data_IF_611943499782
#
_entry.id   IF_611943499782
#
_cell.length_a   1.000
_cell.length_b   1.000
_cell.length_c   1.000
_cell.angle_alpha   90.00
_cell.angle_beta   90.00
_cell.angle_gamma   90.00
#
_symmetry.space_group_name_H-M   'P 1'
#
loop_
_entity.id
_entity.type
_entity.pdbx_description
1 polymer ?
#
# COMPACT_ATOMS: atom_id res chain seq x y z
N UNK A 1 -8.12 32.21 -23.80
CA UNK A 1 -8.29 31.95 -22.60
C UNK A 1 -6.89 33.12 -22.10
N UNK A 2 -7.61 33.99 -20.86
CA UNK A 2 -6.24 34.74 -20.59
C UNK A 2 -5.18 34.35 -19.65
N UNK A 3 -4.02 35.19 -19.77
CA UNK A 3 -3.25 34.42 -18.91
C UNK A 3 -3.31 34.56 -17.31
N UNK A 4 -4.50 35.37 -17.28
CA UNK A 4 -4.28 35.25 -15.51
C UNK A 4 -5.20 33.91 -14.96
N UNK A 5 -6.64 33.98 -15.73
CA UNK A 5 -7.24 32.85 -15.97
C UNK A 5 -6.56 30.84 -16.02
N UNK A 6 -5.46 31.28 -17.17
CA UNK A 6 -5.21 30.50 -17.05
C UNK A 6 -4.09 29.30 -16.20
N UNK A 7 -3.00 30.43 -15.58
CA UNK A 7 -2.48 30.51 -14.37
C UNK A 7 -3.47 30.14 -13.01
N UNK A 8 -4.50 30.30 -13.02
CA UNK A 8 -5.57 30.11 -12.04
C UNK A 8 -5.93 28.57 -12.28
N UNK A 9 -6.66 28.49 -13.31
CA UNK A 9 -6.66 26.93 -13.77
C UNK A 9 -5.57 25.95 -13.09
N UNK A 10 -4.09 26.25 -13.43
CA UNK A 10 -3.04 25.63 -13.21
C UNK A 10 -2.81 25.58 -11.75
N UNK A 11 -3.06 26.54 -11.12
CA UNK A 11 -2.81 26.86 -9.48
C UNK A 11 -3.75 25.87 -9.11
N UNK A 12 -5.52 26.05 -9.52
CA UNK A 12 -6.37 24.89 -8.85
C UNK A 12 -6.14 23.50 -8.86
N UNK A 13 -5.56 22.99 -10.21
CA UNK A 13 -5.19 21.88 -11.01
C UNK A 13 -3.81 21.41 -9.79
N UNK A 14 -3.03 21.64 -9.15
CA UNK A 14 -1.71 21.50 -8.96
C UNK A 14 -2.12 21.61 -7.51
N UNK A 15 -3.16 22.47 -7.36
CA UNK A 15 -3.69 22.27 -5.57
C UNK A 15 -4.37 21.05 -5.49
N UNK A 16 -5.27 20.89 -6.62
CA UNK A 16 -6.16 19.17 -6.40
C UNK A 16 -5.48 18.30 -6.09
N UNK A 17 -4.43 18.41 -7.03
CA UNK A 17 -3.88 16.97 -7.53
C UNK A 17 -2.16 16.94 -6.88
N UNK A 18 -1.77 17.61 -5.87
CA UNK A 18 0.01 17.95 -5.39
C UNK A 18 0.96 18.23 -6.09
N UNK A 19 1.07 17.29 -7.55
CA UNK A 19 1.97 17.52 -8.30
C UNK A 19 1.25 17.32 -9.58
N UNK A 20 1.51 17.88 -10.71
CA UNK A 20 1.23 17.90 -12.08
C UNK A 20 2.45 18.11 -13.02
N UNK A 21 2.17 17.42 -14.04
CA UNK A 21 3.69 17.19 -15.21
C UNK A 21 3.12 18.81 -16.34
N UNK A 22 4.21 19.33 -16.24
CA UNK A 22 3.86 20.21 -17.83
C UNK A 22 3.10 19.76 -18.85
N UNK A 23 3.23 18.37 -19.29
CA UNK A 23 2.79 17.93 -20.53
C UNK A 23 0.80 17.86 -20.23
N UNK A 24 0.54 17.42 -18.83
CA UNK A 24 -1.05 17.35 -18.26
C UNK A 24 -1.37 18.50 -18.24
N UNK A 25 -0.80 19.56 -17.41
CA UNK A 25 -1.22 20.75 -17.57
C UNK A 25 -1.84 21.60 -18.87
N UNK A 26 -0.63 21.35 -19.91
CA UNK A 26 -0.76 21.61 -21.37
C UNK A 26 -1.62 21.41 -21.63
N UNK A 27 -2.27 20.14 -21.50
CA UNK A 27 -4.37 19.03 -22.33
C UNK A 27 -4.83 19.95 -21.48
N UNK A 28 -4.61 20.60 -20.02
CA UNK A 28 -6.19 20.92 -19.54
C UNK A 28 -6.18 22.39 -19.97
N UNK A 29 -5.28 22.95 -19.89
CA UNK A 29 -5.35 24.43 -20.79
C UNK A 29 -4.91 24.64 -21.85
N UNK A 30 -5.13 23.49 -22.56
CA UNK A 30 -5.48 23.49 -24.16
C UNK A 30 -4.22 24.43 -24.50
N UNK A 31 -2.70 24.27 -24.51
CA UNK A 31 -1.88 25.23 -24.63
C UNK A 31 -0.21 24.02 -25.16
N UNK A 32 0.71 24.93 -25.01
CA UNK A 32 1.99 24.68 -25.66
C UNK A 32 2.23 24.33 -24.10
N UNK A 33 3.08 23.28 -24.46
CA UNK A 33 4.74 23.24 -23.07
C UNK A 33 4.85 24.12 -22.78
N UNK A 34 5.85 24.92 -23.84
CA UNK A 34 6.42 25.75 -23.80
C UNK A 34 5.69 27.19 -23.25
N UNK A 35 4.53 27.50 -23.41
CA UNK A 35 3.44 28.38 -23.05
C UNK A 35 3.15 28.20 -21.17
N UNK A 36 2.97 26.95 -21.14
CA UNK A 36 2.31 26.10 -19.28
C UNK A 36 3.93 26.72 -18.81
N UNK A 37 4.97 26.27 -19.33
CA UNK A 37 6.59 26.59 -18.59
C UNK A 37 6.59 27.90 -18.36
N UNK A 38 6.44 28.95 -19.06
CA UNK A 38 6.50 30.06 -19.00
C UNK A 38 5.19 30.67 -17.77
N UNK A 39 3.78 30.22 -17.84
CA UNK A 39 2.60 30.31 -16.32
C UNK A 39 3.31 29.76 -15.27
N UNK A 40 3.83 28.68 -15.33
CA UNK A 40 4.48 28.03 -13.79
C UNK A 40 5.67 28.31 -13.77
N UNK A 41 6.55 29.43 -14.44
CA UNK A 41 7.65 30.13 -13.95
C UNK A 41 7.25 31.27 -13.34
N UNK A 42 5.98 31.80 -13.71
CA UNK A 42 4.91 33.18 -13.37
C UNK A 42 4.51 32.77 -11.71
N UNK A 43 4.06 31.74 -11.81
CA UNK A 43 3.36 31.14 -10.58
C UNK A 43 4.50 31.04 -9.18
N UNK A 44 5.63 30.34 -9.77
CA UNK A 44 6.87 30.11 -9.03
C UNK A 44 7.29 31.58 -8.58
N UNK A 45 7.65 32.70 -9.25
CA UNK A 45 8.48 33.89 -8.97
C UNK A 45 6.98 34.50 -7.82
N UNK A 46 6.07 34.44 -8.34
CA UNK A 46 4.57 34.49 -6.71
C UNK A 46 4.87 34.04 -5.96
N UNK A 47 5.53 32.59 -5.85
CA UNK A 47 6.06 31.69 -4.28
C UNK A 47 4.59 31.47 -4.23
N UNK A 48 3.91 30.85 -5.58
CA UNK A 48 2.46 30.03 -5.11
C UNK A 48 2.98 28.50 -5.71
N UNK A 49 3.88 28.48 -6.48
CA UNK A 49 4.28 26.88 -7.26
C UNK A 49 5.99 26.64 -6.95
N UNK A 50 6.07 25.53 -6.91
CA UNK A 50 7.38 25.00 -6.71
C UNK A 50 7.75 24.28 -8.74
N UNK A 51 9.34 24.36 -9.16
CA UNK A 51 8.82 23.85 -10.19
C UNK A 51 9.75 22.14 -9.70
N UNK A 52 9.56 21.68 -10.35
CA UNK A 52 10.10 20.13 -10.12
C UNK A 52 10.59 19.32 -11.72
N UNK A 53 11.42 18.71 -12.10
CA UNK A 53 11.97 18.22 -13.66
C UNK A 53 10.87 17.57 -13.75
N UNK A 54 10.03 18.10 -14.47
CA UNK A 54 8.64 18.42 -15.95
C UNK A 54 7.49 18.68 -15.09
N UNK A 55 7.25 19.28 -14.23
CA UNK A 55 6.02 19.60 -13.70
C UNK A 55 6.50 20.52 -12.29
N UNK A 56 5.32 21.22 -11.81
CA UNK A 56 4.48 22.11 -11.05
C UNK A 56 3.93 21.16 -9.40
N UNK A 57 4.94 21.84 -8.63
CA UNK A 57 4.03 21.46 -7.14
C UNK A 57 3.89 22.26 -6.28
N UNK A 58 3.37 22.28 -5.44
CA UNK A 58 2.76 23.15 -4.32
C UNK A 58 4.09 23.63 -3.52
N UNK A 59 4.62 25.30 -3.10
CA UNK A 59 6.01 25.46 -2.47
C UNK A 59 5.80 24.94 -1.11
N UNK A 60 6.39 24.18 -0.45
CA UNK A 60 6.59 24.24 0.83
C UNK A 60 5.66 22.95 1.76
N UNK A 61 5.20 22.41 0.38
CA UNK A 61 4.06 21.28 1.39
C UNK A 61 4.52 20.10 1.21
N UNK A 62 4.66 19.26 2.23
CA UNK A 62 4.86 17.65 1.83
C UNK A 62 3.83 17.34 0.03
N UNK A 63 4.61 16.92 -0.60
CA UNK A 63 4.15 16.22 -1.61
C UNK A 63 2.76 15.46 -2.16
N UNK A 64 1.70 16.47 -2.26
CA UNK A 64 0.23 16.00 -2.52
C UNK A 64 0.72 14.40 -3.75
N UNK A 65 0.43 13.43 -3.42
CA UNK A 65 0.49 11.91 -4.39
C UNK A 65 0.14 12.39 -5.40
N UNK A 66 1.24 12.03 -6.28
CA UNK A 66 1.11 12.10 -7.70
C UNK A 66 -0.25 10.93 -8.34
N UNK A 67 -0.97 11.04 -8.99
CA UNK A 67 -1.75 10.23 -9.51
C UNK A 67 -1.03 9.12 -10.72
N UNK A 68 -1.93 8.26 -10.39
CA UNK A 68 -1.92 7.09 -11.15
C UNK A 68 -1.31 7.24 -12.33
N UNK A 69 -1.67 7.82 -13.64
CA UNK A 69 -1.18 7.73 -14.80
C UNK A 69 0.53 8.50 -14.78
N UNK A 70 0.69 9.20 -14.36
CA UNK A 70 1.44 10.16 -13.69
C UNK A 70 2.49 8.47 -13.87
N UNK A 71 2.31 8.34 -12.53
CA UNK A 71 3.44 7.12 -11.49
C UNK A 71 3.18 6.24 -13.03
N UNK A 72 2.70 5.42 -13.59
CA UNK A 72 2.64 4.47 -13.97
C UNK A 72 3.93 4.51 -15.45
N UNK A 73 4.19 5.63 -15.84
CA UNK A 73 5.02 6.14 -17.29
C UNK A 73 6.06 6.70 -16.15
N UNK A 74 6.63 6.83 -14.97
CA UNK A 74 7.31 7.01 -14.70
C UNK A 74 8.47 5.95 -14.19
N UNK A 75 9.64 6.24 -14.33
CA UNK A 75 10.47 5.12 -14.00
C UNK A 75 10.38 3.11 -14.28
N UNK A 76 9.56 3.25 -15.12
CA UNK A 76 9.32 2.23 -15.89
C UNK A 76 10.13 0.31 -15.93
N UNK A 77 11.52 1.09 -16.05
CA UNK A 77 12.49 0.20 -16.25
C UNK A 77 13.24 -0.50 -14.84
N UNK A 78 13.32 0.53 -13.81
CA UNK A 78 13.54 0.70 -12.45
C UNK A 78 12.28 -0.29 -11.85
N UNK A 79 11.20 -0.52 -12.30
CA UNK A 79 9.94 -0.73 -11.71
C UNK A 79 9.99 -2.29 -11.92
N UNK A 80 10.31 -2.64 -13.13
CA UNK A 80 10.43 -3.43 -13.69
C UNK A 80 11.53 -4.38 -12.75
N UNK A 81 12.78 -3.69 -12.93
CA UNK A 81 14.07 -4.41 -11.94
C UNK A 81 14.08 -4.93 -10.79
N UNK A 82 13.06 -3.55 -9.86
CA UNK A 82 12.91 -3.99 -8.70
C UNK A 82 11.75 -4.93 -8.45
N UNK A 83 10.59 -5.10 -9.55
CA UNK A 83 9.96 -6.23 -9.15
C UNK A 83 10.21 -7.55 -9.64
N UNK A 84 11.32 -7.69 -10.55
CA UNK A 84 11.88 -8.73 -10.65
C UNK A 84 13.04 -9.33 -9.80
N UNK A 85 13.46 -8.60 -9.20
CA UNK A 85 14.28 -9.19 -7.48
C UNK A 85 13.33 -9.35 -6.83
N UNK A 86 12.35 -8.23 -6.47
CA UNK A 86 11.37 -8.65 -5.33
C UNK A 86 10.40 -9.77 -5.59
N UNK A 87 10.11 -10.63 -6.97
CA UNK A 87 9.52 -11.60 -7.10
C UNK A 87 10.73 -12.73 -6.66
N UNK A 88 12.03 -12.67 -7.02
CA UNK A 88 12.90 -13.56 -6.53
C UNK A 88 12.77 -13.97 -4.68
N UNK A 89 12.12 -13.02 -4.57
CA UNK A 89 12.17 -13.74 -2.67
C UNK A 89 10.87 -14.38 -2.45
N UNK A 90 9.82 -14.98 -2.80
CA UNK A 90 8.51 -15.31 -3.20
C UNK A 90 8.72 -16.68 -3.49
N UNK A 91 8.34 -17.56 -2.56
CA UNK A 91 8.78 -19.23 -2.66
C UNK A 91 6.97 -19.58 -3.37
N UNK A 92 6.98 -21.02 -3.99
CA UNK A 92 5.79 -21.32 -4.31
C UNK A 92 5.22 -21.64 -2.79
N UNK A 93 3.51 -21.80 -3.35
CA UNK A 93 3.05 -21.90 -2.13
C UNK A 93 2.67 -21.20 -1.10
N UNK A 94 3.59 -19.83 -1.02
CA UNK A 94 3.62 -18.91 0.05
C UNK A 94 2.29 -17.66 0.07
N UNK A 95 1.85 -17.53 1.50
CA UNK A 95 0.92 -16.34 1.51
C UNK A 95 1.57 -14.80 1.58
N UNK A 96 1.01 -14.01 0.80
CA UNK A 96 2.11 -12.58 1.20
C UNK A 96 0.70 -11.81 0.55
N UNK A 97 1.28 -10.54 1.40
CA UNK A 97 0.81 -9.40 1.37
C UNK A 97 1.25 -8.63 0.42
N UNK A 98 0.66 -7.74 -0.53
CA UNK A 98 0.84 -6.52 -1.80
C UNK A 98 0.02 -5.57 -1.40
N UNK A 99 0.58 -4.44 -1.00
CA UNK A 99 0.18 -3.38 -0.92
C UNK A 99 -0.34 -2.13 -2.49
N UNK A 100 -0.36 -1.30 -2.18
CA UNK A 100 -1.15 -0.43 -3.68
C UNK A 100 0.30 0.41 -4.50
N UNK A 101 0.19 -0.01 -5.12
CA UNK A 101 1.45 1.19 -6.03
C UNK A 101 1.85 0.82 -7.31
N UNK A 102 2.42 1.03 -8.00
CA UNK A 102 2.67 0.52 -9.60
C UNK A 102 3.97 -0.17 -9.36
N UNK A 103 5.26 0.19 -8.81
CA UNK A 103 5.91 -0.87 -8.75
C UNK A 103 5.63 -2.35 -7.93
N UNK A 104 4.70 -2.01 -7.07
CA UNK A 104 3.55 -3.60 -6.37
C UNK A 104 3.17 -4.10 -7.94
N UNK A 105 2.20 -3.09 -8.60
CA UNK A 105 1.27 -3.88 -9.29
C UNK A 105 2.59 -4.35 -10.39
N UNK A 106 3.73 -4.02 -10.59
CA UNK A 106 4.67 -4.74 -11.66
C UNK A 106 5.10 -5.81 -10.81
N UNK A 107 5.29 -6.02 -9.88
CA UNK A 107 5.27 -7.45 -8.80
C UNK A 107 4.48 -8.69 -9.36
N UNK A 108 3.55 -7.64 -9.04
CA UNK A 108 1.77 -9.10 -9.11
C UNK A 108 2.03 -9.74 -10.22
N UNK A 109 2.25 -8.84 -11.71
CA UNK A 109 2.91 -9.37 -13.10
C UNK A 109 4.04 -10.40 -12.79
N UNK A 110 4.60 -10.10 -12.10
CA UNK A 110 5.01 -11.71 -12.27
C UNK A 110 5.10 -12.47 -11.42
N UNK A 111 4.54 -12.16 -10.15
CA UNK A 111 3.83 -13.22 -8.69
C UNK A 111 2.65 -14.05 -9.57
N UNK A 112 2.39 -13.64 -10.72
CA UNK A 112 1.20 -14.39 -11.61
C UNK A 112 1.97 -15.83 -12.16
N UNK A 113 3.32 -15.98 -12.31
CA UNK A 113 3.87 -17.41 -12.44
C UNK A 113 4.48 -18.28 -11.63
N UNK A 114 4.15 -17.86 -10.46
CA UNK A 114 4.76 -18.33 -9.79
C UNK A 114 3.25 -19.48 -9.10
N UNK A 115 3.08 -20.58 -9.28
CA UNK A 115 1.73 -21.70 -8.93
C UNK A 115 1.93 -21.91 -6.99
N UNK A 116 0.70 -21.90 -6.96
CA UNK A 116 0.15 -22.16 -5.41
C UNK A 116 0.34 -20.83 -4.32
N UNK A 117 0.32 -19.69 -5.12
CA UNK A 117 0.50 -18.45 -3.92
C UNK A 117 -1.21 -18.26 -3.66
N UNK A 118 -0.87 -16.92 -2.74
CA UNK A 118 -2.25 -16.48 -1.77
C UNK A 118 -1.29 -15.22 -1.66
N UNK A 119 -2.27 -13.90 -2.78
CA UNK A 119 -2.18 -12.73 -2.49
C UNK A 119 -2.92 -12.36 -1.95
N UNK A 120 -2.99 -11.35 -0.55
CA UNK A 120 -3.82 -10.42 -0.36
C UNK A 120 -3.62 -9.25 -0.48
N UNK A 121 -4.34 -8.17 -0.90
CA UNK A 121 -4.06 -7.02 -1.69
C UNK A 121 -5.36 -5.83 -1.56
N UNK A 122 -5.07 -4.70 -1.37
CA UNK A 122 -5.79 -3.81 -0.87
C UNK A 122 -5.92 -3.04 -2.29
N UNK A 123 -5.51 -3.24 -3.59
CA UNK A 123 -4.53 -2.67 -5.17
C UNK A 123 -5.67 -3.30 -5.82
N UNK A 124 -6.74 -2.43 -6.78
CA UNK A 124 -7.48 -3.06 -7.89
C UNK A 124 -6.42 -3.59 -8.61
N UNK A 125 -5.11 -2.39 -8.92
CA UNK A 125 -4.23 -2.85 -9.82
C UNK A 125 -3.58 -3.94 -10.16
N UNK A 126 -3.23 -4.71 -8.43
CA UNK A 126 -2.60 -5.88 -8.38
C UNK A 126 -3.69 -6.82 -8.29
N UNK A 127 -4.68 -6.94 -8.04
CA UNK A 127 -6.00 -7.41 -8.32
C UNK A 127 -5.99 -8.19 -9.78
N UNK A 128 -6.25 -6.96 -10.89
CA UNK A 128 -6.39 -6.66 -12.03
C UNK A 128 -4.93 -7.66 -13.02
N UNK A 129 -3.91 -7.47 -12.19
CA UNK A 129 -2.60 -8.47 -13.04
C UNK A 129 -2.64 -9.58 -12.82
N UNK A 130 -3.43 -9.60 -11.55
CA UNK A 130 -3.56 -11.48 -11.14
C UNK A 130 -4.69 -11.64 -11.55
N UNK A 131 -5.98 -11.00 -12.04
CA UNK A 131 -7.30 -11.47 -12.15
C UNK A 131 -6.81 -12.80 -13.25
N UNK A 132 -6.03 -13.01 -14.49
CA UNK A 132 -6.15 -14.44 -15.29
C UNK A 132 -4.89 -15.37 -14.70
N UNK A 133 -4.30 -15.67 -13.68
CA UNK A 133 -3.37 -15.91 -12.97
C UNK A 133 -3.84 -17.08 -12.15
N UNK A 134 -4.50 -18.34 -13.44
CA UNK A 134 -5.55 -19.18 -12.61
C UNK A 134 -4.51 -20.01 -11.44
N UNK A 135 -3.56 -19.57 -10.92
CA UNK A 135 -2.91 -20.92 -10.05
C UNK A 135 -2.54 -19.76 -8.74
N UNK A 136 -2.92 -18.59 -8.72
CA UNK A 136 -2.52 -17.80 -7.72
C UNK A 136 -4.18 -17.30 -7.22
N UNK A 137 -4.61 -17.50 -5.98
CA UNK A 137 -5.73 -17.21 -4.93
C UNK A 137 -5.39 -15.50 -5.07
N UNK A 138 -6.53 -15.25 -5.00
CA UNK A 138 -6.53 -13.54 -4.97
C UNK A 138 -6.99 -13.08 -3.82
N UNK A 139 -6.94 -12.75 -2.85
CA UNK A 139 -7.86 -12.17 -1.39
C UNK A 139 -7.52 -10.48 -1.78
N UNK A 140 -8.80 -9.77 -1.77
CA UNK A 140 -8.91 -8.57 -1.98
C UNK A 140 -9.34 -8.01 -0.67
N UNK A 141 -8.96 -6.75 0.00
CA UNK A 141 -9.66 -6.40 1.22
C UNK A 141 -10.65 -5.97 0.83
N UNK A 142 -11.72 -5.34 1.63
CA UNK A 142 -13.09 -5.00 1.50
C UNK A 142 -12.91 -3.11 1.56
N UNK A 143 -13.93 -2.92 1.57
CA UNK A 143 -13.74 -0.78 1.97
C UNK A 143 -14.07 0.03 0.85
N UNK A 144 -13.35 1.18 0.76
CA UNK A 144 -13.87 2.34 -0.33
C UNK A 144 -12.51 2.15 -1.40
N UNK A 145 -12.49 2.43 -2.60
CA UNK A 145 -11.82 2.35 -3.64
C UNK A 145 -11.35 3.89 -3.48
N UNK A 146 -10.49 4.51 -3.46
CA UNK A 146 -9.46 5.65 -3.99
C UNK A 146 -8.83 5.86 -4.98
N UNK A 147 -9.77 6.45 -6.04
CA UNK A 147 -9.76 6.54 -7.17
C UNK A 147 -8.07 7.14 -7.96
N UNK A 148 -7.43 7.81 -6.95
CA UNK A 148 -6.18 8.58 -7.41
C UNK A 148 -4.82 7.63 -7.54
N UNK A 149 -4.96 6.72 -6.58
CA UNK A 149 -4.06 5.28 -6.56
C UNK A 149 -4.94 3.78 -6.51
N UNK A 150 -5.88 3.68 -7.39
CA UNK A 150 -6.49 2.81 -7.17
C UNK A 150 -6.07 1.75 -6.21
N UNK A 151 -6.55 2.20 -5.01
CA UNK A 151 -6.70 1.31 -3.73
C UNK A 151 -8.35 1.55 -2.79
N UNK A 152 -7.99 0.38 -1.84
CA UNK A 152 -9.33 -0.19 -1.33
C UNK A 152 -8.42 0.69 0.18
N UNK A 153 -9.68 1.52 0.89
CA UNK A 153 -8.84 2.10 2.31
C UNK A 153 -10.37 2.42 3.08
N UNK A 154 -10.17 2.64 4.07
CA UNK A 154 -10.60 2.75 4.84
C UNK A 154 -10.96 1.55 5.83
N UNK A 155 -12.00 1.71 7.07
CA UNK A 155 -12.70 0.71 8.28
C UNK A 155 -12.45 -0.33 7.85
N UNK A 156 -13.37 -0.78 6.73
CA UNK A 156 -13.49 -2.16 5.78
C UNK A 156 -12.18 -2.90 5.54
N UNK A 157 -11.62 -2.13 4.84
CA UNK A 157 -9.65 -2.55 4.87
C UNK A 157 -9.54 -2.90 5.59
N UNK A 158 -9.43 -2.06 6.91
CA UNK A 158 -8.15 -2.59 7.87
C UNK A 158 -8.80 -3.59 8.70
N UNK A 159 -10.48 -4.01 8.22
CA UNK A 159 -11.50 -5.08 9.55
C UNK A 159 -10.51 -6.50 8.60
N UNK A 160 -10.27 -6.61 7.15
CA UNK A 160 -10.00 -7.70 6.22
C UNK A 160 -8.77 -7.77 6.83
N UNK A 161 -7.98 -7.19 7.23
CA UNK A 161 -6.65 -7.65 7.55
C UNK A 161 -6.39 -8.28 8.96
N UNK A 162 -7.73 -8.09 9.82
CA UNK A 162 -7.75 -8.50 11.36
C UNK A 162 -7.20 -10.17 11.51
N UNK A 163 -6.82 -10.36 11.72
CA UNK A 163 -6.36 -11.56 11.89
C UNK A 163 -5.50 -12.37 10.76
N UNK A 164 -5.46 -12.20 10.06
CA UNK A 164 -4.47 -12.48 8.68
C UNK A 164 -2.80 -12.29 9.74
N UNK A 165 -2.49 -13.81 8.70
CA UNK A 165 -1.02 -13.74 9.03
C UNK A 165 -0.23 -14.11 7.48
N UNK A 166 0.35 -13.76 7.33
CA UNK A 166 1.38 -14.00 5.84
C UNK A 166 2.84 -14.17 6.22
N UNK A 167 3.62 -14.44 5.66
CA UNK A 167 4.88 -14.56 5.25
C UNK A 167 5.44 -12.79 5.28
N UNK A 168 5.51 -12.44 4.09
CA UNK A 168 5.64 -11.15 3.71
C UNK A 168 5.06 -10.19 3.33
N UNK A 169 5.28 -9.16 3.50
CA UNK A 169 4.61 -7.78 3.16
C UNK A 169 5.19 -6.75 2.04
N UNK A 170 4.69 -6.78 0.65
CA UNK A 170 5.73 -5.67 0.32
C UNK A 170 4.76 -4.29 -0.20
N UNK A 171 5.27 -3.39 -0.20
CA UNK A 171 5.17 -2.38 0.39
C UNK A 171 5.33 -1.32 -0.52
N UNK A 172 4.99 -0.33 -0.96
CA UNK A 172 6.04 1.17 -1.91
C UNK A 172 5.26 2.38 -1.01
N UNK A 173 5.97 3.34 -1.30
CA UNK A 173 5.19 4.90 -0.58
C UNK A 173 5.52 5.53 -1.50
N UNK A 174 5.95 6.66 -1.10
CA UNK A 174 6.15 8.14 -2.17
C UNK A 174 7.18 8.78 -1.76
N UNK A 175 8.18 8.50 -0.47
CA UNK A 175 8.70 8.61 0.03
C UNK A 175 9.34 7.69 0.92
N UNK A 176 11.16 7.54 1.73
CA UNK A 176 11.62 6.83 1.90
C UNK A 176 13.10 7.14 2.73
N UNK A 177 13.62 7.57 3.99
CA UNK A 177 14.31 8.01 4.62
C UNK A 177 14.25 6.95 5.54
N UNK A 178 16.28 6.99 6.26
CA UNK A 178 16.13 6.09 7.42
C UNK A 178 15.69 6.71 8.30
N UNK A 179 15.59 7.77 8.72
CA UNK A 179 15.08 8.44 9.88
C UNK A 179 13.53 8.00 10.43
N UNK A 180 12.63 8.34 9.36
CA UNK A 180 11.31 7.93 9.51
C UNK A 180 11.06 6.51 9.10
N UNK A 181 11.56 5.83 7.80
CA UNK A 181 11.06 4.99 7.06
C UNK A 181 10.16 5.46 6.24
N UNK A 182 9.07 4.36 5.47
CA UNK A 182 8.47 4.66 4.20
C UNK A 182 6.79 5.52 4.71
N UNK A 183 6.55 6.33 4.23
CA UNK A 183 6.05 7.28 4.15
C UNK A 183 5.07 7.48 3.12
N UNK A 184 3.84 7.86 3.42
CA UNK A 184 2.92 8.59 1.84
C UNK A 184 2.10 9.27 2.49
N UNK A 185 1.69 10.91 1.52
CA UNK A 185 0.94 11.66 2.03
C UNK A 185 -0.68 11.60 2.00
N UNK A 186 -1.52 9.98 1.65
CA UNK A 186 -2.60 10.00 2.60
C UNK A 186 -2.65 9.50 3.56
N UNK A 187 -3.42 10.09 4.42
CA UNK A 187 -3.75 9.52 6.18
C UNK A 187 -4.27 7.61 5.94
N UNK A 188 -5.77 7.85 4.87
CA UNK A 188 -5.99 6.62 4.95
C UNK A 188 -5.32 5.80 3.99
N UNK A 189 -4.41 6.19 2.65
CA UNK A 189 -3.70 4.82 2.72
C UNK A 189 -2.75 4.46 3.82
N UNK A 190 -2.07 5.34 4.71
CA UNK A 190 -1.04 5.17 5.40
C UNK A 190 -1.72 4.20 6.64
N UNK A 191 -2.90 4.33 6.81
CA UNK A 191 -3.67 3.53 8.14
C UNK A 191 -3.91 1.93 7.23
N UNK A 192 -3.87 1.69 5.92
CA UNK A 192 -4.41 0.29 5.57
C UNK A 192 -2.95 0.05 5.57
N UNK A 193 -1.56 0.80 5.07
CA UNK A 193 -0.31 -0.08 4.88
C UNK A 193 0.41 -0.69 6.26
N UNK A 194 0.09 0.52 7.65
CA UNK A 194 0.28 -0.18 8.61
C UNK A 194 -0.67 -1.57 9.26
N UNK A 195 -1.88 -1.73 8.49
CA UNK A 195 -2.65 -2.85 8.91
C UNK A 195 -1.90 -3.96 7.78
N UNK A 196 -1.30 -3.98 6.76
CA UNK A 196 -0.74 -4.58 5.88
C UNK A 196 0.47 -4.86 6.97
N UNK A 197 1.31 -4.11 7.28
CA UNK A 197 2.75 -4.38 7.96
C UNK A 197 2.09 -5.28 9.02
N UNK A 198 0.77 -5.29 9.68
CA UNK A 198 0.75 -5.66 10.86
C UNK A 198 0.33 -6.94 10.94
N UNK A 199 -0.05 -7.81 9.83
CA UNK A 199 -0.11 -8.98 9.11
C UNK A 199 0.83 -9.60 9.22
N UNK A 200 2.04 -9.08 8.41
CA UNK A 200 3.34 -9.60 7.73
C UNK A 200 4.52 -10.08 8.93
N UNK A 201 4.83 -11.00 8.80
CA UNK A 201 6.22 -11.63 9.25
C UNK A 201 7.33 -10.73 8.98
N UNK A 202 7.59 -10.49 7.78
CA UNK A 202 9.11 -9.27 7.53
C UNK A 202 8.11 -8.63 5.96
N UNK A 203 8.77 -7.62 6.77
CA UNK A 203 8.05 -6.48 5.86
C UNK A 203 9.49 -5.91 4.64
N UNK A 204 8.81 -6.09 3.20
CA UNK A 204 9.63 -5.46 2.40
C UNK A 204 9.44 -4.64 1.67
N UNK A 205 10.28 -3.56 1.54
CA UNK A 205 9.90 -2.11 1.07
C UNK A 205 10.52 -2.38 -0.25
N UNK A 206 9.82 -1.79 -1.31
CA UNK A 206 9.70 -1.37 -2.51
C UNK A 206 9.98 0.12 -3.05
N UNK A 207 11.17 0.58 -3.47
CA UNK A 207 11.26 1.78 -3.76
C UNK A 207 12.29 2.33 -4.87
N UNK A 208 12.04 3.14 -5.94
CA UNK A 208 12.98 3.63 -6.58
C UNK A 208 13.98 4.40 -6.08
N UNK A 209 14.86 4.98 -6.36
CA UNK A 209 15.76 5.93 -6.36
C UNK A 209 15.25 7.19 -5.87
N UNK A 210 14.26 7.53 -6.72
CA UNK A 210 13.83 8.93 -6.36
C UNK A 210 12.71 9.36 -5.53
N UNK A 211 12.25 7.60 -4.67
CA UNK A 211 11.94 7.98 -3.43
C UNK A 211 13.07 8.16 -2.01
N UNK A 212 14.23 7.90 -2.33
CA UNK A 212 15.16 7.97 -1.44
C UNK A 212 15.50 8.74 -1.26
N UNK A 213 15.21 9.65 0.38
CA UNK A 213 15.92 10.61 1.09
C UNK A 213 14.16 11.52 1.25
N UNK A 214 13.43 11.13 0.61
CA UNK A 214 12.08 11.89 0.38
C UNK A 214 11.28 11.59 1.34
N UNK A 215 10.88 12.51 2.14
CA UNK A 215 9.55 12.64 3.44
C UNK A 215 8.27 12.75 2.59
N UNK A 216 7.38 12.62 3.43
CA UNK A 216 6.02 12.97 3.19
C UNK A 216 5.51 13.08 4.42
N UNK A 217 3.79 13.25 4.31
CA UNK A 217 3.01 13.18 5.64
C UNK A 217 3.06 12.22 6.65
N UNK A 218 2.68 10.96 6.23
CA UNK A 218 1.99 9.74 6.96
C UNK A 218 3.31 8.93 7.20
N UNK A 219 3.93 8.80 8.25
CA UNK A 219 4.79 7.89 8.26
C UNK A 219 3.42 6.15 8.07
N UNK A 220 3.76 5.79 7.22
CA UNK A 220 3.18 4.02 7.00
C UNK A 220 4.50 2.67 7.98
N UNK A 221 5.65 2.57 7.44
CA UNK A 221 6.48 1.65 8.19
C UNK A 221 8.08 2.45 8.85
N UNK A 222 7.85 2.45 10.42
CA UNK A 222 8.99 2.73 10.90
C UNK A 222 9.79 2.05 10.29
N UNK A 223 11.31 2.39 10.13
CA UNK A 223 12.56 1.94 9.31
C UNK A 223 13.35 0.58 10.05
N UNK A 224 12.43 0.49 11.83
CA UNK A 224 13.29 -0.39 12.50
C UNK A 224 11.94 -1.77 11.98
N UNK A 225 10.84 -1.89 11.31
CA UNK A 225 10.07 -2.86 11.24
C UNK A 225 10.68 -2.99 9.65
N UNK A 226 11.45 -2.50 8.64
CA UNK A 226 11.43 -2.73 7.45
C UNK A 226 12.64 -3.96 7.29
N UNK A 227 11.98 -4.89 7.45
CA UNK A 227 13.24 -6.43 7.17
C UNK A 227 14.18 -5.80 5.63
N UNK A 228 13.42 -5.43 4.73
CA UNK A 228 14.36 -5.65 3.42
C UNK A 228 13.87 -3.99 2.76
N UNK A 229 14.91 -3.64 1.87
CA UNK A 229 14.48 -2.44 1.20
C UNK A 229 15.23 -3.56 -0.76
N UNK A 230 14.46 -3.30 -1.74
CA UNK A 230 14.46 -3.21 -2.64
C UNK A 230 14.61 -2.18 -3.76
N UNK A 231 15.29 -2.14 -4.04
CA UNK A 231 15.38 -0.66 -4.66
C UNK A 231 16.26 -1.16 -6.05
N UNK A 232 16.15 0.12 -7.64
CA UNK A 232 17.26 0.12 -8.32
C UNK A 232 18.53 0.80 -8.34
N UNK A 233 19.67 0.59 -9.43
CA UNK A 233 20.70 1.26 -8.67
C UNK A 233 20.65 2.25 -8.85
N UNK A 234 20.83 3.45 -7.89
CA UNK A 234 20.62 4.90 -8.13
C UNK A 234 21.63 5.38 -9.36
N UNK A 235 21.26 6.07 -9.93
CA UNK A 235 21.97 7.48 -10.45
C UNK A 235 23.54 7.88 -9.89
N UNK A 236 25.01 7.18 -10.33
CA UNK A 236 26.06 7.99 -9.77
C UNK A 236 26.08 9.24 -9.39
N UNK A 237 25.34 10.43 -9.64
CA UNK A 237 25.45 11.44 -9.53
C UNK A 237 24.51 11.93 -7.88
N UNK A 238 23.45 10.90 -8.06
CA UNK A 238 22.38 10.84 -6.70
C UNK A 238 23.21 10.32 -5.56
N UNK A 239 23.91 11.62 -4.68
CA UNK A 239 24.50 11.45 -3.56
C UNK A 239 23.34 11.10 -2.39
N UNK A 240 22.26 11.82 -2.38
CA UNK A 240 21.38 11.50 -1.49
C UNK A 240 20.71 10.66 -1.28
N UNK A 241 20.55 10.05 -2.50
CA UNK A 241 19.96 8.20 -2.54
C UNK A 241 21.16 7.07 -2.03
N UNK A 242 22.27 7.40 -2.36
CA UNK A 242 23.50 6.80 -1.84
C UNK A 242 23.80 6.98 -0.17
N UNK A 243 23.58 7.90 0.41
CA UNK A 243 23.49 8.43 1.46
C UNK A 243 22.39 7.55 2.53
N UNK A 244 21.27 7.55 1.99
CA UNK A 244 20.57 6.98 2.40
C UNK A 244 19.97 5.28 2.37
N UNK A 245 20.53 5.39 1.26
CA UNK A 245 21.01 3.37 1.02
C UNK A 245 22.03 3.04 2.57
N UNK A 246 23.09 3.96 2.54
CA UNK A 246 23.65 3.29 3.31
C UNK A 246 23.21 3.69 4.76
N UNK A 247 22.61 4.84 5.31
CA UNK A 247 22.09 5.10 6.60
C UNK A 247 20.83 3.95 6.55
N UNK A 248 20.04 3.51 6.27
CA UNK A 248 19.57 2.60 6.06
C UNK A 248 19.81 1.06 6.36
N UNK A 249 20.81 0.52 5.70
CA UNK A 249 21.56 -0.39 5.83
C UNK A 249 22.52 -0.50 7.26
N UNK A 250 22.80 0.75 7.99
CA UNK A 250 23.27 0.80 9.00
C UNK A 250 22.38 0.78 10.45
N UNK A 251 20.99 0.63 10.15
CA UNK A 251 20.14 0.16 10.93
C UNK A 251 19.29 -0.66 11.07
N UNK A 252 20.47 -1.67 10.01
CA UNK A 252 19.87 -3.13 9.85
C UNK A 252 19.26 -3.38 8.81
N UNK A 253 18.47 -2.71 7.90
CA UNK A 253 18.01 -3.10 6.79
C UNK A 253 18.50 -3.08 5.74
N UNK A 254 17.83 -4.63 5.28
CA UNK A 254 18.56 -5.28 4.44
C UNK A 254 18.57 -5.06 3.03
N UNK A 255 19.56 -4.35 2.42
CA UNK A 255 19.39 -3.60 1.46
C UNK A 255 19.44 -4.55 0.03
N UNK A 256 18.87 -4.53 -1.09
CA UNK A 256 19.10 -5.45 -2.45
C UNK A 256 18.75 -4.69 -3.83
N UNK A 257 19.60 -4.23 -3.99
CA UNK A 257 19.88 -3.13 -5.35
C UNK A 257 19.72 -4.11 -7.20
N UNK A 258 18.77 -4.08 -7.52
CA UNK A 258 18.57 -4.21 -8.88
C UNK A 258 18.93 -3.85 -9.96
N UNK A 259 20.00 -4.57 -10.66
CA UNK A 259 20.94 -4.09 -11.55
C UNK A 259 22.62 -4.76 -11.64
N UNK A 260 22.77 -4.83 -10.69
CA UNK A 260 23.65 -5.84 -10.01
C UNK A 260 24.33 -6.78 -10.70
N UNK A 261 25.16 -6.65 -11.18
CA UNK A 261 25.93 -7.91 -11.28
C UNK A 261 26.61 -8.57 -9.83
N UNK A 262 26.00 -9.94 -9.74
CA UNK A 262 26.05 -10.20 -8.64
C UNK A 262 27.33 -10.53 -8.54
N UNK A 263 28.37 -9.63 -7.14
CA UNK A 263 30.03 -9.55 -6.89
C UNK A 263 30.13 -10.86 -6.02
N UNK A 264 29.65 -12.28 -7.06
CA UNK A 264 30.21 -13.29 -6.16
C UNK A 264 31.28 -13.35 -6.02
N UNK A 265 32.20 -13.12 -4.69
CA UNK A 265 33.53 -13.37 -3.80
C UNK A 265 33.40 -15.50 -3.87
N UNK A 266 33.71 -15.91 -5.15
CA UNK A 266 34.08 -17.08 -5.56
C UNK A 266 35.41 -17.10 -5.55
N UNK A 267 36.00 -17.61 -4.68
CA UNK A 267 37.56 -18.01 -5.08
C UNK A 267 37.98 -18.95 -2.98
N UNK A 268 38.42 -19.93 -2.75
CA UNK A 268 38.43 -20.77 -3.71
C UNK A 268 38.93 -22.10 -2.99
N UNK A 269 38.71 -23.49 -3.30
CA UNK A 269 38.64 -24.51 -2.25
C UNK A 269 40.00 -24.85 -2.19
N UNK A 270 39.67 -25.73 -0.46
CA UNK A 270 40.73 -27.00 -0.29
C UNK A 270 41.50 -26.52 1.06
N UNK A 271 41.45 -27.60 2.11
CA UNK A 271 40.64 -29.11 2.34
C UNK A 271 40.94 -29.80 3.46
N UNK A 272 39.94 -30.46 3.72
CA UNK A 272 40.15 -31.69 4.41
C UNK A 272 40.59 -31.20 6.37
N UNK A 273 40.32 -31.89 7.23
CA UNK A 273 39.12 -32.87 7.61
C UNK A 273 39.24 -32.83 9.06
N UNK A 274 38.24 -33.08 9.76
CA UNK A 274 38.70 -33.43 11.56
C UNK A 274 37.11 -33.25 12.11
N UNK A 275 36.34 -34.17 12.42
CA UNK A 275 35.21 -33.66 12.81
C UNK A 275 35.16 -33.44 14.37
N UNK A 276 34.14 -33.47 15.11
CA UNK A 276 33.93 -33.06 16.36
C UNK A 276 32.43 -32.99 16.53
N UNK A 277 31.49 -34.00 17.25
CA UNK A 277 30.28 -33.48 17.26
C UNK A 277 29.42 -32.30 18.47
N UNK A 278 29.01 -32.02 18.09
CA UNK A 278 28.39 -30.80 19.24
C UNK A 278 27.14 -30.25 19.02
N UNK A 279 25.99 -30.26 19.78
CA UNK A 279 24.31 -30.42 19.43
C UNK A 279 24.54 -28.50 19.85
N UNK A 280 22.96 -28.25 19.67
CA UNK A 280 22.78 -26.68 19.74
C UNK A 280 22.27 -26.44 20.80
N UNK A 281 22.87 -25.27 20.82
CA UNK A 281 22.20 -24.49 22.81
C UNK A 281 20.75 -23.38 22.23
N UNK A 282 19.89 -24.28 22.83
CA UNK A 282 19.22 -22.12 23.52
C UNK A 282 17.77 -22.09 22.38
N UNK A 283 17.11 -23.11 22.73
CA UNK A 283 16.02 -22.58 22.21
C UNK A 283 15.41 -21.58 23.56
N UNK A 284 15.01 -20.42 23.04
CA UNK A 284 14.43 -19.38 23.78
C UNK A 284 12.71 -19.77 24.21
N UNK A 285 12.62 -19.63 25.43
CA UNK A 285 11.40 -20.08 26.25
C UNK A 285 10.17 -19.27 25.72
N UNK A 286 9.32 -19.81 25.37
CA UNK A 286 7.73 -19.41 25.06
C UNK A 286 7.64 -18.67 26.38
N UNK A 287 7.02 -17.71 26.23
CA UNK A 287 5.78 -17.15 26.88
C UNK A 287 4.46 -17.02 27.02
N UNK A 288 3.87 -18.02 27.13
CA UNK A 288 2.57 -18.05 27.27
C UNK A 288 1.69 -17.09 28.56
N UNK A 289 0.90 -15.72 27.10
CA UNK A 289 0.48 -14.85 27.12
C UNK A 289 -1.40 -15.67 27.56
N UNK A 290 -2.25 -15.96 28.22
CA UNK A 290 -3.42 -16.27 28.81
C UNK A 290 -4.75 -15.39 27.67
N UNK A 291 -5.18 -16.43 27.42
CA UNK A 291 -6.56 -15.17 26.75
C UNK A 291 -7.23 -14.46 27.21
N UNK A 292 -7.79 -13.41 27.06
CA UNK A 292 -9.17 -13.18 27.60
C UNK A 292 -10.14 -14.14 27.77
N UNK A 293 -10.76 -14.42 28.56
CA UNK A 293 -12.19 -15.42 28.92
C UNK A 293 -13.11 -14.29 28.57
N UNK A 294 -14.20 -15.02 28.10
CA UNK A 294 -15.86 -14.85 27.89
C UNK A 294 -16.61 -14.14 29.55
N UNK A 295 -16.88 -12.68 29.32
CA UNK A 295 -17.66 -12.32 30.75
C UNK A 295 -19.17 -12.99 30.60
N UNK A 296 -19.11 -14.10 31.70
CA UNK A 296 -20.25 -14.29 32.32
C UNK A 296 -21.17 -13.27 32.84
N UNK A 297 -21.87 -12.62 32.56
CA UNK A 297 -23.13 -11.97 33.50
C UNK A 297 -23.62 -12.03 34.49
N UNK A 298 -22.98 -11.96 36.05
CA UNK A 298 -24.31 -12.07 37.39
C UNK A 298 -25.01 -11.10 37.15
N UNK A 299 -26.60 -11.95 37.10
CA UNK A 299 -27.54 -11.67 37.99
C UNK A 299 -27.53 -12.41 39.25
N UNK A 300 -28.31 -12.18 40.33
CA UNK A 300 -28.22 -12.61 41.39
C UNK A 300 -29.83 -12.96 41.56
N UNK A 301 -30.26 -14.20 41.29
CA UNK A 301 -31.71 -15.03 41.75
C UNK A 301 -32.06 -15.07 43.49
N UNK A 302 -32.29 -14.74 44.29
CA UNK A 302 -32.84 -15.01 45.74
C UNK A 302 -33.59 -16.65 45.78
N UNK A 303 -33.87 -17.53 46.81
CA UNK A 303 -34.62 -18.60 46.83
C UNK A 303 -36.01 -18.96 46.81
N UNK A 304 -36.55 -20.05 46.34
CA UNK A 304 -38.07 -20.09 46.79
C UNK A 304 -38.68 -21.03 45.30
N UNK A 305 -39.04 -22.10 45.32
CA UNK A 305 -39.81 -22.88 44.71
C UNK A 305 -40.24 -24.11 45.90
N UNK A 306 -41.55 -24.34 46.12
CA UNK A 306 -42.07 -25.14 45.07
C UNK A 306 -43.61 -24.94 45.01
N UNK A 307 -44.01 -25.52 43.11
CA UNK A 307 -45.32 -26.52 43.49
C UNK A 307 -45.59 -26.66 42.30
N UNK A 308 -45.97 -27.50 41.85
CA UNK A 308 -46.87 -28.41 41.02
C UNK A 308 -47.40 -28.37 40.21
N UNK A 309 -47.43 -29.41 38.75
CA UNK A 309 -48.41 -29.44 37.68
C UNK A 309 -47.84 -30.22 37.06
N UNK A 310 -48.00 -31.24 36.26
CA UNK A 310 -48.42 -32.34 34.89
C UNK A 310 -48.77 -31.53 34.08
N UNK A 311 -48.41 -32.12 32.60
CA UNK A 311 -49.02 -32.31 31.43
C UNK A 311 -48.84 -31.66 30.76
N UNK A 312 -48.76 -32.64 29.46
CA UNK A 312 -49.73 -32.39 28.02
C UNK A 312 -48.61 -31.82 26.84
N UNK A 313 -48.25 -32.70 26.09
CA UNK A 313 -47.87 -33.21 24.21
C UNK A 313 -48.45 -31.77 23.64
N UNK A 314 -47.72 -31.57 22.78
CA UNK A 314 -47.54 -31.21 21.09
C UNK A 314 -47.60 -30.02 20.66
N UNK A 315 -47.36 -30.28 19.33
CA UNK A 315 -45.64 -28.93 18.53
C UNK A 315 -46.81 -27.96 18.04
N UNK A 316 -45.90 -27.31 17.38
CA UNK A 316 -46.11 -25.99 16.74
C UNK A 316 -46.52 -25.91 15.58
N UNK A 317 -47.32 -25.51 15.05
CA UNK A 317 -47.65 -25.31 13.22
C UNK A 317 -46.62 -23.90 12.75
N UNK A 318 -46.23 -24.51 11.23
CA UNK A 318 -45.45 -23.75 10.47
C UNK A 318 -46.55 -22.35 10.12
N UNK A 319 -46.16 -21.47 9.67
CA UNK A 319 -47.26 -20.17 8.75
C UNK A 319 -46.10 -19.81 7.47
N UNK A 320 -46.62 -19.62 6.60
CA UNK A 320 -45.99 -19.41 4.76
C UNK A 320 -45.83 -18.21 4.66
N UNK A 321 -44.62 -17.69 3.32
CA UNK A 321 -44.42 -16.05 3.08
C UNK A 321 -45.40 -15.74 2.15
N UNK A 322 -45.44 -14.11 2.16
CA UNK A 322 -45.78 -13.28 1.15
C UNK A 322 -45.21 -12.75 0.15
N UNK A 323 -45.73 -13.16 -1.20
CA UNK A 323 -45.19 -12.73 -2.60
C UNK A 323 -45.26 -11.49 -2.79
N UNK A 324 -44.59 -11.35 -4.07
CA UNK A 324 -44.49 -10.42 -5.03
C UNK A 324 -45.67 -9.76 -5.39
N UNK A 325 -45.70 -7.75 -5.86
CA UNK A 325 -46.52 -7.68 -6.69
C UNK A 325 -46.26 -6.37 -7.29
N UNK A 326 -45.13 -6.35 -8.58
CA UNK A 326 -45.31 -4.66 -9.35
C UNK A 326 -46.29 -3.85 -9.85
N UNK A 327 -46.56 -3.00 -10.82
CA UNK A 327 -45.76 -1.48 -10.49
C UNK A 327 -46.60 -0.80 -10.94
N UNK A 328 -46.84 1.04 -10.65
CA UNK A 328 -47.38 2.00 -11.11
C UNK A 328 -46.74 3.55 -10.61
N UNK A 329 -46.90 4.00 -11.62
CA UNK A 329 -46.46 5.82 -11.27
C UNK A 329 -45.49 6.72 -11.27
N UNK A 330 -45.77 7.77 -11.87
CA UNK A 330 -44.58 8.78 -12.38
C UNK A 330 -44.98 10.05 -11.41
N UNK A 331 -44.45 11.01 -10.64
CA UNK A 331 -44.42 12.36 -10.79
C UNK A 331 -43.74 12.95 -9.05
N UNK A 332 -42.72 13.79 -9.08
CA UNK A 332 -41.98 14.98 -9.86
C UNK A 332 -41.03 15.68 -8.85
N UNK A 333 -39.94 16.73 -9.52
CA UNK A 333 -39.10 16.87 -8.95
C UNK A 333 -39.50 18.29 -8.21
N UNK A 334 -38.97 18.60 -7.00
CA UNK A 334 -39.21 19.68 -6.30
C UNK A 334 -38.00 20.45 -5.65
N UNK A 335 -37.88 21.91 -6.73
CA UNK A 335 -36.91 22.89 -6.29
C UNK A 335 -36.82 23.34 -5.38
N UNK A 336 -35.78 23.42 -4.57
CA UNK A 336 -35.49 23.99 -3.12
C UNK A 336 -34.75 25.72 -3.75
N UNK A 337 -35.45 27.11 -3.91
CA UNK A 337 -35.19 28.36 -3.63
C UNK A 337 -35.45 28.48 -2.65
N UNK A 338 -34.68 29.37 -1.60
CA UNK A 338 -34.16 30.96 -0.86
C UNK A 338 -34.74 30.10 0.56
N UNK A 339 -34.07 30.56 1.55
CA UNK A 339 -33.78 31.73 2.34
C UNK A 339 -32.19 31.55 3.09
#
# INVERSE_FOLDING_TARGET
MFAAERRQLILEMVRANGAVSLRELARVVQTSEVTVRRDVRALEAEGLLDRRHGGAVLPGGFTRESGFPQKSHLATAEKTAIADLAASLVEEGEAVVVGAGTTTQELARRLARIPGLTVVTNSLLVAQALAHANRVEVVMTGGTLRGSNYALVGSGAEQSLQGLRVTRAFLSGSGLTAERGLSTSNMLSASVDRALVQAAAEVVVLADHTKLGTDTMFQTVPTDLISRLVTNEPPAQDERAATELQALADQGVRVSVAGGVASGVAGGSGGSAGGDSGGPPGARSRRDVPLPGQRRTHGPSGPGSPSGGTGGAQPLRSAPPLAQQEPGERARVADMRRR
#
